data_IF_647940713034
#
_entry.id   IF_647940713034
#
_cell.length_a   1.000
_cell.length_b   1.000
_cell.length_c   1.000
_cell.angle_alpha   90.00
_cell.angle_beta   90.00
_cell.angle_gamma   90.00
#
_symmetry.space_group_name_H-M   'P 1'
#
loop_
_entity.id
_entity.type
_entity.pdbx_description
1 polymer ?
#
# COMPACT_ATOMS: atom_id res chain seq x y z
N UNK A 1 -0.95 -10.79 7.29
CA UNK A 1 -0.75 -10.53 6.27
C UNK A 1 0.43 -11.76 5.19
N UNK A 2 0.53 -12.68 5.04
CA UNK A 2 1.43 -13.32 5.24
C UNK A 2 1.61 -13.81 3.40
N UNK A 3 1.02 -13.19 2.55
CA UNK A 3 1.13 -13.78 1.14
C UNK A 3 0.92 -12.60 -0.07
N UNK A 4 2.20 -11.57 0.51
CA UNK A 4 2.37 -10.66 -0.79
C UNK A 4 3.93 -11.08 -0.97
N UNK A 5 4.89 -11.60 -0.16
CA UNK A 5 6.50 -12.21 -0.24
C UNK A 5 6.42 -12.84 -1.14
N UNK A 6 5.41 -13.96 -2.08
CA UNK A 6 5.63 -15.06 -2.42
C UNK A 6 4.87 -14.79 -3.80
N UNK A 7 4.49 -13.88 -5.15
CA UNK A 7 4.46 -13.92 -6.25
C UNK A 7 6.07 -14.22 -6.14
N UNK A 8 5.78 -15.33 -7.18
CA UNK A 8 7.07 -15.94 -7.69
C UNK A 8 7.61 -15.38 -8.90
N UNK A 9 8.11 -14.34 -8.75
CA UNK A 9 8.82 -13.65 -9.66
C UNK A 9 10.18 -14.50 -10.06
N UNK A 10 10.42 -15.56 -9.86
CA UNK A 10 11.55 -16.74 -10.28
C UNK A 10 11.64 -16.98 -11.76
N UNK A 11 10.83 -16.68 -12.50
CA UNK A 11 11.32 -16.47 -13.97
C UNK A 11 11.93 -15.25 -14.42
N UNK A 12 12.98 -15.92 -14.26
CA UNK A 12 14.13 -15.44 -15.69
C UNK A 12 15.09 -14.00 -14.76
N UNK A 13 16.43 -14.76 -14.85
CA UNK A 13 17.58 -14.07 -14.57
C UNK A 13 17.79 -12.60 -14.81
N UNK A 14 18.51 -12.23 -13.70
CA UNK A 14 19.11 -10.63 -13.69
C UNK A 14 18.46 -9.66 -14.23
N UNK A 15 17.46 -9.38 -15.01
CA UNK A 15 16.45 -8.54 -16.09
C UNK A 15 15.95 -7.68 -15.27
N UNK A 16 15.47 -8.11 -14.13
CA UNK A 16 13.50 -7.48 -13.42
C UNK A 16 14.08 -7.06 -12.61
N UNK A 17 14.94 -6.91 -12.01
CA UNK A 17 15.26 -6.36 -10.25
C UNK A 17 14.53 -5.13 -10.48
N UNK A 18 14.76 -4.44 -11.04
CA UNK A 18 13.86 -2.93 -11.30
C UNK A 18 12.50 -3.29 -10.63
N UNK A 19 11.76 -3.61 -11.54
CA UNK A 19 10.75 -3.71 -11.27
C UNK A 19 10.41 -4.47 -10.42
N UNK A 20 10.57 -5.55 -9.58
CA UNK A 20 10.03 -6.51 -8.29
C UNK A 20 10.54 -5.69 -7.47
N UNK A 21 11.61 -4.55 -7.12
CA UNK A 21 12.46 -3.72 -6.21
C UNK A 21 10.96 -2.80 -6.14
N UNK A 22 11.01 -2.33 -7.46
CA UNK A 22 9.56 -0.81 -7.51
C UNK A 22 8.57 -1.84 -6.78
N UNK A 23 8.00 -2.85 -7.49
CA UNK A 23 6.60 -3.39 -6.87
C UNK A 23 7.11 -3.82 -5.08
N UNK A 24 7.80 -4.42 -4.65
CA UNK A 24 8.42 -4.68 -3.46
C UNK A 24 8.10 -2.96 -2.67
N UNK A 25 9.02 -2.32 -2.59
CA UNK A 25 8.66 -1.45 -2.24
C UNK A 25 7.56 -0.30 -1.94
N UNK A 26 6.79 -0.12 -3.40
CA UNK A 26 5.49 0.36 -3.46
C UNK A 26 4.43 -0.19 -2.10
N UNK A 27 4.50 -1.73 -2.33
CA UNK A 27 3.46 -2.69 -1.29
C UNK A 27 4.41 -2.66 0.31
N UNK A 28 5.61 -2.33 0.18
CA UNK A 28 5.97 -2.08 1.50
C UNK A 28 6.08 -0.33 2.11
N UNK A 29 5.83 0.50 1.51
CA UNK A 29 5.64 1.40 1.71
C UNK A 29 4.05 1.71 2.10
N UNK A 30 3.40 1.34 1.26
CA UNK A 30 1.74 0.95 1.90
C UNK A 30 2.03 0.88 3.50
N UNK A 31 2.39 -0.08 3.96
CA UNK A 31 2.20 -0.37 5.55
C UNK A 31 3.15 0.25 6.31
N UNK A 32 4.09 0.54 5.72
CA UNK A 32 5.19 1.56 6.26
C UNK A 32 4.75 3.05 6.53
N UNK A 33 3.91 3.72 5.97
CA UNK A 33 3.69 4.62 6.15
C UNK A 33 2.23 4.42 6.92
N UNK A 34 1.19 3.78 7.33
CA UNK A 34 0.55 3.39 8.18
C UNK A 34 0.51 3.26 9.56
N UNK A 35 2.25 2.70 9.80
CA UNK A 35 2.32 1.84 10.74
C UNK A 35 3.02 3.46 11.65
N UNK A 36 3.94 4.20 10.36
CA UNK A 36 4.65 5.29 10.98
C UNK A 36 3.26 6.49 11.60
N UNK A 37 2.42 6.75 10.33
CA UNK A 37 1.74 7.71 10.71
C UNK A 37 0.71 7.87 12.11
N UNK A 38 0.11 6.01 12.43
CA UNK A 38 -0.19 5.81 13.55
C UNK A 38 0.28 6.24 14.70
N UNK A 39 1.99 6.12 14.49
CA UNK A 39 3.05 6.17 16.04
C UNK A 39 3.11 7.77 16.02
N UNK A 40 3.04 8.87 15.39
CA UNK A 40 2.94 10.22 15.78
C UNK A 40 1.66 10.81 16.78
N UNK A 41 0.74 9.62 16.95
CA UNK A 41 -0.37 9.61 18.29
C UNK A 41 -1.12 10.89 17.77
N UNK A 42 -1.19 11.34 16.66
CA UNK A 42 -2.21 12.64 16.01
C UNK A 42 -3.23 12.67 14.62
N UNK A 43 -4.14 12.89 14.95
CA UNK A 43 -5.21 12.55 13.53
C UNK A 43 -4.47 13.35 12.20
N UNK A 44 -4.43 13.86 13.08
CA UNK A 44 -3.52 15.26 11.33
C UNK A 44 -2.87 14.21 10.49
N UNK A 45 -1.50 13.85 11.55
CA UNK A 45 -0.40 13.50 10.84
C UNK A 45 -0.83 12.44 10.42
N UNK A 46 -1.63 11.17 11.34
CA UNK A 46 -1.88 10.18 10.67
C UNK A 46 -2.58 10.10 9.29
N UNK A 47 -3.62 10.82 8.90
CA UNK A 47 -4.22 11.27 8.26
C UNK A 47 -3.16 11.82 6.51
N UNK A 48 -2.11 12.31 6.71
CA UNK A 48 -1.20 13.13 5.88
C UNK A 48 -0.32 11.70 5.37
N UNK A 49 -0.30 10.47 6.44
CA UNK A 49 0.46 9.60 6.70
C UNK A 49 -0.39 8.48 5.70
N UNK A 50 -1.55 8.50 5.94
CA UNK A 50 -3.05 7.84 5.12
C UNK A 50 -2.80 7.90 3.70
N UNK A 51 -3.15 9.26 3.73
CA UNK A 51 -2.43 9.65 1.67
C UNK A 51 -1.46 9.18 1.28
N UNK A 52 -0.70 9.01 1.35
CA UNK A 52 1.11 8.56 1.08
C UNK A 52 0.79 7.01 1.18
N UNK A 53 0.05 6.24 2.11
CA UNK A 53 0.16 4.82 1.82
C UNK A 53 -1.04 4.84 0.47
N UNK A 54 -2.09 5.47 0.14
CA UNK A 54 -3.23 5.53 -0.99
C UNK A 54 -2.30 5.63 -1.71
N UNK A 55 -1.53 6.54 -1.88
CA UNK A 55 -0.62 6.71 -3.07
C UNK A 55 0.09 5.63 -3.13
N UNK A 56 1.39 5.18 -2.49
CA UNK A 56 1.52 4.30 -3.06
C UNK A 56 1.19 3.22 -3.21
N UNK A 57 -0.28 2.98 -3.10
CA UNK A 57 -1.01 1.54 -3.45
C UNK A 57 -1.67 2.19 -4.71
N UNK A 58 -1.74 3.11 -5.22
CA UNK A 58 -2.08 3.75 -6.69
C UNK A 58 -0.69 3.07 -7.63
N UNK A 59 0.44 3.17 -7.17
CA UNK A 59 2.00 3.00 -7.76
C UNK A 59 2.11 1.65 -7.92
N UNK A 60 1.50 1.09 -6.77
CA UNK A 60 1.36 -0.69 -6.97
C UNK A 60 0.62 -1.18 -8.25
N UNK A 61 -0.51 -0.59 -8.10
CA UNK A 61 -1.33 -0.92 -9.09
C UNK A 61 -0.85 -0.94 -10.77
N UNK A 62 -0.05 0.46 -10.88
CA UNK A 62 0.41 0.95 -11.88
C UNK A 62 2.01 0.15 -12.70
N UNK A 63 2.23 -0.70 -11.58
CA UNK A 63 3.34 -1.18 -11.55
C UNK A 63 3.13 -2.64 -12.00
N UNK A 64 1.86 -3.17 -11.39
CA UNK A 64 1.66 -4.63 -11.54
C UNK A 64 1.06 -4.43 -13.30
N UNK A 65 0.38 -3.04 -14.26
CA UNK A 65 -0.16 -3.52 -15.40
C UNK A 65 1.28 -3.58 -15.89
N UNK A 66 2.54 -2.52 -15.79
CA UNK A 66 3.77 -2.95 -16.42
C UNK A 66 4.03 -4.12 -16.13
N UNK A 67 4.10 -4.99 -15.20
CA UNK A 67 4.27 -6.22 -14.89
C UNK A 67 3.48 -7.23 -15.78
N UNK A 68 2.27 -6.78 -15.91
CA UNK A 68 1.31 -7.88 -17.03
C UNK A 68 1.65 -7.61 -18.79
N UNK A 69 1.69 -6.66 -18.59
CA UNK A 69 2.49 -6.03 -19.80
C UNK A 69 3.52 -6.85 -20.48
N UNK A 70 4.54 -7.04 -19.53
CA UNK A 70 5.94 -7.76 -19.59
C UNK A 70 6.02 -8.83 -19.73
N UNK A 71 4.67 -9.72 -18.97
CA UNK A 71 4.46 -11.06 -18.98
C UNK A 71 5.02 -11.65 -18.17
N UNK A 72 5.08 -10.52 -17.06
CA UNK A 72 6.08 -11.19 -16.04
C UNK A 72 5.29 -12.18 -14.68
N UNK A 73 4.26 -11.70 -14.75
CA UNK A 73 2.57 -12.24 -14.01
C UNK A 73 1.44 -12.98 -15.47
N UNK A 74 1.08 -13.76 -14.34
CA UNK A 74 0.24 -14.24 -15.65
C UNK A 74 -1.56 -13.40 -15.34
N UNK A 75 -2.36 -12.93 -16.34
CA UNK A 75 -3.86 -12.34 -16.05
C UNK A 75 -4.59 -13.14 -14.77
N UNK A 76 -4.53 -13.87 -14.36
CA UNK A 76 -5.12 -14.32 -13.15
C UNK A 76 -3.91 -14.00 -11.94
N UNK A 77 -2.62 -13.61 -12.09
CA UNK A 77 -2.40 -13.19 -10.75
C UNK A 77 -2.56 -12.05 -10.86
N UNK A 78 -2.64 -11.27 -11.67
CA UNK A 78 -2.28 -9.62 -12.05
C UNK A 78 -4.27 -9.33 -11.24
N UNK A 79 -5.39 -10.16 -12.03
CA UNK A 79 -6.75 -9.73 -11.03
C UNK A 79 -6.44 -10.14 -9.75
N UNK A 80 -6.14 -11.13 -9.32
CA UNK A 80 -5.95 -11.49 -7.38
C UNK A 80 -5.16 -10.25 -6.99
N UNK A 81 -3.83 -9.95 -7.78
CA UNK A 81 -3.22 -8.77 -6.18
C UNK A 81 -3.74 -7.32 -7.03
N UNK A 82 -4.28 -6.91 -8.35
CA UNK A 82 -5.52 -6.33 -8.29
C UNK A 82 -6.37 -5.47 -7.62
N UNK A 83 -7.60 -6.89 -7.06
CA UNK A 83 -8.49 -7.08 -6.04
C UNK A 83 -8.00 -6.67 -5.14
N UNK A 84 -6.85 -7.52 -4.72
CA UNK A 84 -6.12 -7.12 -3.05
C UNK A 84 -5.80 -5.56 -2.79
N UNK A 85 -5.39 -5.29 -4.04
CA UNK A 85 -5.40 -3.62 -3.98
C UNK A 85 -6.31 -2.60 -3.80
N UNK A 86 -7.63 -2.84 -4.39
CA UNK A 86 -8.72 -2.08 -4.58
C UNK A 86 -9.39 -2.02 -3.12
N UNK A 87 -9.15 -3.78 -2.11
CA UNK A 87 -9.73 -3.82 -0.79
C UNK A 87 -8.94 -2.28 0.13
N UNK A 88 -7.38 -2.89 -0.17
CA UNK A 88 -6.88 -1.55 0.54
C UNK A 88 -7.58 -0.62 0.68
N UNK A 89 -6.92 0.15 -0.57
CA UNK A 89 -7.38 1.44 -1.20
C UNK A 89 -9.20 1.70 -0.26
N UNK A 90 -9.77 0.66 -0.43
CA UNK A 90 -11.09 1.06 0.31
C UNK A 90 -11.42 0.98 1.66
N UNK A 91 -10.17 0.74 2.28
CA UNK A 91 -10.02 0.03 3.84
C UNK A 91 -9.38 2.02 4.38
N UNK A 92 -8.48 2.38 3.41
CA UNK A 92 -7.27 3.39 3.82
C UNK A 92 -8.63 4.63 3.38
N UNK A 93 -9.45 4.62 2.48
CA UNK A 93 -10.34 5.51 2.01
C UNK A 93 -11.48 5.39 3.60
N UNK A 94 -12.08 4.76 3.82
CA UNK A 94 -12.84 4.75 5.14
C UNK A 94 -12.28 5.20 6.46
N UNK A 95 -10.93 4.71 6.61
CA UNK A 95 -10.38 5.11 7.93
C UNK A 95 -10.02 6.84 7.52
N UNK A 96 -9.39 7.12 6.36
CA UNK A 96 -9.46 8.55 6.12
C UNK A 96 -10.53 9.26 6.52
N UNK A 97 -11.96 8.82 5.92
CA UNK A 97 -12.95 9.73 5.99
C UNK A 97 -13.77 9.26 7.55
N UNK A 98 -13.49 8.70 8.43
CA UNK A 98 -13.33 8.72 9.86
C UNK A 98 -12.85 9.33 11.10
N UNK A 99 -11.75 9.38 10.27
CA UNK A 99 -10.58 10.30 11.08
C UNK A 99 -10.71 11.81 10.59
N UNK A 100 -10.63 12.20 9.66
CA UNK A 100 -11.25 13.40 9.36
C UNK A 100 -12.44 14.07 9.78
N UNK A 101 -13.36 13.53 10.06
CA UNK A 101 -15.07 13.93 10.85
C UNK A 101 -14.83 13.40 12.10
N UNK A 102 -13.58 13.20 13.02
CA UNK A 102 -13.81 12.88 14.07
C UNK A 102 -13.44 14.10 14.75
N UNK A 103 -14.00 13.59 16.03
CA UNK A 103 -13.44 14.79 16.82
C UNK A 103 -12.48 14.68 18.06
N UNK A 104 -11.97 13.18 17.82
CA UNK A 104 -10.98 12.98 18.17
C UNK A 104 -8.92 13.50 18.11
N UNK A 105 -8.58 14.26 18.15
CA UNK A 105 -7.48 14.93 17.76
C UNK A 105 -6.32 13.93 17.76
N UNK A 106 -6.16 12.41 18.26
CA UNK A 106 -5.24 11.25 18.53
C UNK A 106 -4.42 11.42 20.02
N UNK A 107 -4.24 10.37 20.56
CA UNK A 107 -3.70 10.47 21.69
C UNK A 107 -2.48 11.22 22.71
N UNK A 108 -1.96 12.07 21.56
CA UNK A 108 -0.76 12.75 21.96
C UNK A 108 -1.43 14.13 22.50
N UNK A 109 -3.22 14.39 22.23
CA UNK A 109 -3.81 15.14 22.75
C UNK A 109 -5.12 15.09 23.51
N UNK A 110 -4.85 13.97 24.46
CA UNK A 110 -5.61 13.86 25.33
C UNK A 110 -4.98 14.50 26.40
N UNK A 111 -5.53 14.91 27.38
CA UNK A 111 -4.64 15.85 28.75
C UNK A 111 -4.57 14.93 29.62
N UNK A 112 -3.52 14.40 30.17
CA UNK A 112 -3.18 13.72 30.92
C UNK A 112 -3.20 14.02 32.18
#
# INVERSE_FOLDING_TARGET
MKNVQACRFNRCNQKNYRLTNQIEGSAGSIMDNIAEGFERGGNKEFLQFLYISKGSCGEFRSQLYRALDRNYIQQLEFDELFALSKEVIIMLQRLIDYLANSELKGIKYKAR
#
